data_IF_327586549520
#
_entry.id   IF_327586549520
#
_cell.length_a   1.000
_cell.length_b   1.000
_cell.length_c   1.000
_cell.angle_alpha   90.00
_cell.angle_beta   90.00
_cell.angle_gamma   90.00
#
_symmetry.space_group_name_H-M   'P 1'
#
loop_
_entity.id
_entity.type
_entity.pdbx_description
1 polymer ?
#
# COMPACT_ATOMS: atom_id res chain seq x y z
N UNK A 1 1.28 5.43 8.38
CA UNK A 1 2.40 4.68 7.84
C UNK A 1 2.79 3.05 8.58
N UNK A 2 3.15 2.80 9.99
CA UNK A 2 3.64 1.64 10.04
C UNK A 2 2.76 0.69 10.35
N UNK A 3 1.73 0.56 10.57
CA UNK A 3 0.26 -0.06 10.62
C UNK A 3 0.11 -0.67 9.07
N UNK A 4 0.34 0.28 8.31
CA UNK A 4 0.30 -0.19 6.54
C UNK A 4 1.37 -1.20 6.51
N UNK A 5 2.50 -1.03 6.51
CA UNK A 5 3.23 -2.44 6.72
C UNK A 5 3.10 -3.25 7.02
N UNK A 6 2.70 -3.43 8.30
CA UNK A 6 2.29 -4.56 9.20
C UNK A 6 0.84 -5.54 9.23
N UNK A 7 0.24 -4.45 7.74
CA UNK A 7 -0.87 -5.30 6.48
C UNK A 7 -0.93 -6.78 6.43
N UNK A 8 -1.11 -7.94 5.87
CA UNK A 8 -1.04 -8.92 5.45
C UNK A 8 -0.76 -8.55 4.03
N UNK A 9 0.23 -9.70 3.39
CA UNK A 9 1.00 -9.52 2.02
C UNK A 9 -0.40 -9.46 1.19
N UNK A 10 -1.22 -10.15 0.75
CA UNK A 10 -2.38 -10.57 0.15
C UNK A 10 -3.59 -9.06 0.42
N UNK A 11 -3.06 -7.96 0.90
CA UNK A 11 -3.92 -6.84 0.99
C UNK A 11 -2.79 -6.12 0.25
N UNK A 12 -1.51 -5.60 0.83
CA UNK A 12 -0.23 -5.14 0.23
C UNK A 12 -0.55 -5.00 -1.18
N UNK A 13 -0.06 -6.19 -1.85
CA UNK A 13 -0.26 -6.76 -3.07
C UNK A 13 -1.62 -5.99 -4.44
N UNK A 14 -2.76 -6.07 -3.28
CA UNK A 14 -3.54 -5.20 -4.11
C UNK A 14 -3.67 -3.95 -4.32
N UNK A 15 -2.72 -3.11 -3.95
CA UNK A 15 -1.96 -1.78 -4.11
C UNK A 15 -1.07 -1.87 -6.01
N UNK A 16 -1.95 -2.85 -6.71
CA UNK A 16 -0.98 -2.97 -7.62
C UNK A 16 -1.60 -1.81 -9.08
N UNK A 17 -0.57 -1.02 -9.95
CA UNK A 17 -1.13 -0.31 -10.26
C UNK A 17 -0.09 -0.87 -12.24
N UNK A 18 -0.64 -0.78 -12.83
CA UNK A 18 -0.36 -0.89 -13.89
C UNK A 18 0.49 0.19 -14.65
N UNK A 19 1.13 1.05 -14.36
CA UNK A 19 1.78 1.60 -14.65
C UNK A 19 2.99 1.41 -14.35
N UNK A 20 4.07 0.98 -14.88
CA UNK A 20 5.71 0.66 -14.17
C UNK A 20 6.13 1.75 -13.28
N UNK A 21 6.54 0.51 -11.72
CA UNK A 21 6.96 1.01 -10.76
C UNK A 21 6.57 2.08 -10.00
N UNK A 22 4.91 2.29 -10.19
CA UNK A 22 3.74 2.40 -9.26
C UNK A 22 2.70 1.38 -8.38
N UNK A 23 2.59 1.64 -7.44
CA UNK A 23 1.75 0.54 -6.68
C UNK A 23 2.40 0.34 -5.30
N UNK A 24 2.16 -0.97 -5.36
CA UNK A 24 3.04 -1.82 -4.11
C UNK A 24 4.13 -2.49 -4.49
N UNK A 25 5.22 -2.19 -4.28
CA UNK A 25 6.74 -2.50 -4.32
C UNK A 25 7.47 -3.03 -3.20
N UNK A 26 7.56 -4.43 -3.55
CA UNK A 26 8.66 -5.39 -2.69
C UNK A 26 9.96 -5.38 -3.13
N UNK A 27 10.68 -4.38 -3.15
CA UNK A 27 12.58 -4.62 -4.07
C UNK A 27 12.69 -5.63 -3.34
N UNK A 28 13.82 -6.38 -3.82
CA UNK A 28 14.37 -7.69 -3.49
C UNK A 28 14.48 -8.52 -2.43
N UNK A 29 14.67 -9.66 -2.64
CA UNK A 29 14.68 -11.02 -1.44
C UNK A 29 15.83 -11.28 -1.74
N UNK A 30 16.91 -10.45 -0.37
CA UNK A 30 17.76 -11.33 -0.16
C UNK A 30 17.63 -12.16 0.68
N UNK A 31 17.74 -13.64 0.71
CA UNK A 31 18.41 -14.41 1.88
C UNK A 31 16.15 -14.51 3.22
N UNK A 32 15.42 -14.37 1.90
CA UNK A 32 14.73 -13.88 2.46
C UNK A 32 13.75 -12.30 3.45
N UNK A 33 15.05 -11.56 3.39
CA UNK A 33 14.85 -10.44 3.97
C UNK A 33 14.47 -9.02 2.48
N UNK A 34 13.01 -8.40 3.02
CA UNK A 34 12.60 -7.58 2.43
C UNK A 34 13.42 -6.36 2.73
N UNK A 35 14.17 -5.98 1.35
CA UNK A 35 15.19 -5.00 2.01
C UNK A 35 14.65 -3.57 2.04
N UNK A 36 13.44 -3.40 0.88
CA UNK A 36 12.91 -2.29 0.50
C UNK A 36 11.63 -2.90 0.41
N UNK A 37 10.52 -1.58 0.77
CA UNK A 37 8.42 -2.23 0.90
C UNK A 37 8.09 -1.03 0.77
N UNK A 38 7.70 -0.14 -0.72
CA UNK A 38 7.16 1.03 -0.84
C UNK A 38 5.69 0.80 -1.52
N UNK A 39 4.95 1.92 -0.96
CA UNK A 39 3.90 1.95 -1.72
C UNK A 39 3.46 3.36 -2.66
N UNK A 40 2.88 3.35 -3.59
CA UNK A 40 2.26 4.70 -4.37
C UNK A 40 1.35 4.61 -4.40
N UNK A 41 1.04 5.82 -4.95
CA UNK A 41 -0.78 6.64 -4.76
C UNK A 41 -0.95 6.97 -6.14
N UNK A 42 -1.35 6.98 -7.15
CA UNK A 42 -1.15 7.57 -8.25
C UNK A 42 -2.75 9.16 -8.03
N UNK A 43 -2.07 9.87 -8.93
CA UNK A 43 -2.69 11.10 -8.80
C UNK A 43 -3.29 11.45 -7.39
N UNK A 44 -2.10 11.50 -6.27
CA UNK A 44 -2.20 11.71 -4.89
C UNK A 44 -2.77 13.13 -4.34
N UNK A 45 -2.54 14.37 -5.67
CA UNK A 45 -3.30 16.02 -5.47
C UNK A 45 -4.87 15.32 -5.66
N UNK A 46 -5.26 14.33 -6.12
CA UNK A 46 -6.76 13.60 -5.97
C UNK A 46 -7.50 13.76 -5.08
N UNK A 47 -7.81 13.92 -3.87
CA UNK A 47 -9.11 13.40 -2.93
C UNK A 47 -9.49 11.53 -3.34
N UNK A 48 -10.03 11.67 -4.62
CA UNK A 48 -10.32 10.54 -4.25
C UNK A 48 -9.51 9.24 -4.55
N UNK A 49 -8.53 9.81 -5.09
CA UNK A 49 -7.48 8.61 -5.52
C UNK A 49 -7.21 8.11 -3.71
N UNK A 50 -6.52 9.28 -3.22
CA UNK A 50 -6.40 8.82 -1.74
C UNK A 50 -7.73 7.88 -0.57
N UNK A 51 -8.66 8.48 -0.83
CA UNK A 51 -9.74 7.84 -0.58
C UNK A 51 -9.60 6.06 -1.09
N UNK A 52 -9.77 6.15 -2.26
CA UNK A 52 -9.53 4.85 -3.02
C UNK A 52 -8.66 3.67 -2.08
N UNK A 53 -7.04 4.65 -2.32
CA UNK A 53 -6.18 4.19 -1.66
C UNK A 53 -6.12 3.35 -0.09
N UNK A 54 -7.19 4.15 0.61
CA UNK A 54 -7.35 3.99 2.11
C UNK A 54 -8.52 3.07 2.15
N UNK A 55 -9.20 3.01 1.18
CA UNK A 55 -10.35 1.69 1.12
C UNK A 55 -10.08 0.80 0.96
N UNK A 56 -8.95 0.73 -0.14
CA UNK A 56 -8.25 -0.77 -0.96
C UNK A 56 -7.59 -1.43 0.39
N UNK A 57 -7.03 -0.23 1.71
CA UNK A 57 -6.07 -0.52 2.53
C UNK A 57 -6.85 -1.53 3.87
N UNK A 58 -7.65 -0.94 3.77
CA UNK A 58 -8.64 -1.08 5.13
C UNK A 58 -9.91 -0.82 4.73
N UNK A 59 -10.71 -1.32 4.55
CA UNK A 59 -12.00 -1.43 3.69
C UNK A 59 -13.11 -1.76 5.22
N UNK A 60 -12.47 -2.18 6.26
CA UNK A 60 -13.56 -1.75 7.74
C UNK A 60 -12.80 -0.29 8.08
N UNK A 61 -12.14 0.48 7.96
CA UNK A 61 -11.76 1.65 8.63
C UNK A 61 -10.67 1.78 8.88
N UNK A 62 -9.84 2.70 9.02
CA UNK A 62 -8.76 2.82 9.98
C UNK A 62 -8.69 4.04 10.67
N UNK A 63 -9.66 4.16 11.62
CA UNK A 63 -9.13 5.04 12.60
C UNK A 63 -8.96 4.11 13.52
N UNK A 64 -8.17 5.17 14.53
CA UNK A 64 -7.46 4.43 15.54
C UNK A 64 -8.01 4.93 16.97
N UNK A 65 -9.38 5.23 16.80
CA UNK A 65 -9.82 6.64 17.82
C UNK A 65 -11.21 6.43 18.23
N UNK A 66 -12.21 5.22 17.50
CA UNK A 66 -13.12 4.84 17.63
C UNK A 66 -13.50 3.72 18.65
#
# INVERSE_FOLDING_TARGET
MKEMYDLPYEVKIKNENHKASHGYMSMVVVDDYRIHESFGIDYATEPQACKDFSELLWPQGNDPFW
#
